data_IF_248716210778
#
_entry.id   IF_248716210778
#
_cell.length_a   1.000
_cell.length_b   1.000
_cell.length_c   1.000
_cell.angle_alpha   90.00
_cell.angle_beta   90.00
_cell.angle_gamma   90.00
#
_symmetry.space_group_name_H-M   'P 1'
#
loop_
_entity.id
_entity.type
_entity.pdbx_description
1 polymer ?
#
# COMPACT_ATOMS: atom_id res chain seq x y z
N UNK A 1 -38.25 -7.53 -35.68
CA UNK A 1 -37.72 -7.97 -35.69
C UNK A 1 -36.87 -6.79 -34.54
N UNK A 2 -37.49 -6.91 -33.34
CA UNK A 2 -37.19 -7.00 -31.97
C UNK A 2 -36.33 -7.89 -31.66
N UNK A 3 -35.65 -6.84 -30.53
CA UNK A 3 -34.60 -6.93 -29.37
C UNK A 3 -33.07 -6.69 -29.02
N UNK A 4 -33.09 -5.96 -29.31
CA UNK A 4 -31.39 -5.22 -29.32
C UNK A 4 -31.25 -3.50 -28.54
N UNK A 5 -33.04 -3.25 -28.78
CA UNK A 5 -33.08 -1.75 -27.25
C UNK A 5 -33.31 -2.49 -25.84
N UNK A 6 -32.92 -1.86 -24.83
CA UNK A 6 -32.89 -2.38 -22.88
C UNK A 6 -32.37 -4.00 -22.93
N UNK A 7 -30.83 -3.77 -23.14
CA UNK A 7 -30.19 -4.49 -21.94
C UNK A 7 -30.73 -3.18 -20.70
N UNK A 8 -31.28 -4.06 -20.07
CA UNK A 8 -31.49 -3.96 -18.86
C UNK A 8 -30.23 -4.25 -17.83
N UNK A 9 -29.33 -3.20 -17.54
CA UNK A 9 -27.68 -3.43 -17.11
C UNK A 9 -28.05 -4.58 -15.89
N UNK A 10 -27.28 -5.25 -15.62
CA UNK A 10 -27.76 -6.49 -15.13
C UNK A 10 -26.84 -5.96 -13.55
N UNK A 11 -27.71 -5.36 -13.07
CA UNK A 11 -27.68 -4.65 -11.52
C UNK A 11 -27.29 -5.96 -10.62
N UNK A 12 -27.80 -7.02 -10.73
CA UNK A 12 -27.37 -7.89 -9.89
C UNK A 12 -26.34 -8.69 -10.49
N UNK A 13 -25.71 -9.15 -11.76
CA UNK A 13 -24.87 -9.84 -11.83
C UNK A 13 -23.37 -8.83 -11.43
N UNK A 14 -23.54 -7.94 -11.59
CA UNK A 14 -22.68 -6.38 -10.87
C UNK A 14 -22.08 -7.06 -9.64
N UNK A 15 -23.28 -6.88 -9.06
CA UNK A 15 -23.53 -6.79 -7.63
C UNK A 15 -22.75 -8.00 -7.11
N UNK A 16 -23.71 -9.13 -7.35
CA UNK A 16 -22.86 -10.54 -7.60
C UNK A 16 -21.21 -10.91 -7.21
N UNK A 17 -20.82 -10.23 -8.20
CA UNK A 17 -18.93 -10.43 -9.00
C UNK A 17 -18.53 -9.58 -7.90
N UNK A 18 -19.24 -8.29 -7.95
CA UNK A 18 -18.81 -6.90 -6.69
C UNK A 18 -18.63 -7.81 -5.33
N UNK A 19 -19.37 -8.26 -5.13
CA UNK A 19 -19.65 -8.91 -3.89
C UNK A 19 -18.50 -10.27 -3.71
N UNK A 20 -18.52 -10.84 -4.71
CA UNK A 20 -17.51 -11.96 -4.96
C UNK A 20 -15.91 -11.81 -4.81
N UNK A 21 -15.69 -10.49 -5.66
CA UNK A 21 -14.24 -10.18 -5.09
C UNK A 21 -14.12 -9.24 -3.94
N UNK A 22 -14.99 -8.77 -3.33
CA UNK A 22 -14.66 -8.39 -1.99
C UNK A 22 -14.69 -9.62 -0.99
N UNK A 23 -15.84 -10.40 -1.11
CA UNK A 23 -15.13 -11.34 -0.36
C UNK A 23 -14.05 -12.59 -0.48
N UNK A 24 -13.92 -12.87 -1.64
CA UNK A 24 -12.11 -13.36 -2.10
C UNK A 24 -11.56 -12.62 -2.08
N UNK A 25 -11.03 -11.29 -1.84
CA UNK A 25 -10.30 -10.52 -0.75
C UNK A 25 -10.13 -10.20 0.60
N UNK A 26 -11.39 -10.35 1.09
CA UNK A 26 -11.02 -10.97 2.86
C UNK A 26 -10.30 -12.06 2.89
N UNK A 27 -10.74 -13.21 2.20
CA UNK A 27 -9.76 -14.65 2.39
C UNK A 27 -8.96 -14.44 1.96
N UNK A 28 -7.98 -13.63 1.22
CA UNK A 28 -6.86 -13.18 0.85
C UNK A 28 -6.34 -12.86 2.42
N UNK A 29 -6.28 -11.74 2.38
CA UNK A 29 -5.99 -10.66 3.62
C UNK A 29 -5.89 -11.40 4.95
N UNK A 30 -6.28 -12.51 5.08
CA UNK A 30 -5.72 -13.74 6.12
C UNK A 30 -5.51 -14.59 5.79
N UNK A 31 -5.53 -15.23 4.72
CA UNK A 31 -4.89 -16.56 4.41
C UNK A 31 -3.47 -16.22 3.98
N UNK A 32 -3.58 -15.97 2.95
CA UNK A 32 -2.07 -15.51 2.66
C UNK A 32 -1.08 -14.80 3.62
N UNK A 33 -0.23 -15.80 3.80
CA UNK A 33 1.05 -14.92 4.53
C UNK A 33 1.35 -13.43 4.19
N UNK A 34 2.59 -12.81 4.60
CA UNK A 34 3.06 -11.60 4.80
C UNK A 34 4.23 -12.16 3.93
N UNK A 35 4.17 -11.46 3.16
CA UNK A 35 5.84 -11.44 1.77
C UNK A 35 6.95 -10.55 2.24
N UNK A 36 7.68 -11.04 2.54
CA UNK A 36 9.16 -10.16 2.18
C UNK A 36 9.47 -9.32 1.03
N UNK A 37 10.18 -8.63 0.85
CA UNK A 37 10.94 -7.75 2.25
C UNK A 37 9.20 -6.58 2.95
N UNK A 38 8.86 -5.82 1.55
CA UNK A 38 7.93 -4.67 2.37
C UNK A 38 6.80 -4.85 2.88
N UNK A 39 5.81 -6.01 3.07
CA UNK A 39 4.72 -6.16 3.60
C UNK A 39 5.18 -6.52 4.83
N UNK A 40 6.03 -7.71 4.98
CA UNK A 40 6.84 -7.90 6.86
C UNK A 40 7.14 -6.82 7.00
N UNK A 41 7.89 -6.26 6.30
CA UNK A 41 8.65 -5.01 7.70
C UNK A 41 7.77 -3.88 7.72
N UNK A 42 6.73 -3.97 7.02
CA UNK A 42 5.94 -2.37 7.72
C UNK A 42 4.70 -3.11 8.81
N UNK A 43 4.63 -4.65 8.58
CA UNK A 43 4.16 -5.26 9.62
C UNK A 43 4.51 -4.97 11.00
N UNK A 44 5.63 -5.45 10.41
CA UNK A 44 6.76 -5.86 11.70
C UNK A 44 7.18 -4.40 12.35
N UNK A 45 7.39 -3.06 12.09
CA UNK A 45 7.18 -1.81 12.77
C UNK A 45 6.11 -1.65 13.33
N UNK A 46 4.70 -1.48 12.15
CA UNK A 46 3.50 -1.92 13.49
C UNK A 46 3.62 -2.61 14.77
N UNK A 47 4.14 -3.94 14.83
CA UNK A 47 4.06 -5.24 15.69
C UNK A 47 4.45 -4.54 16.72
N UNK A 48 5.92 -3.74 16.62
CA UNK A 48 7.03 -3.68 17.45
C UNK A 48 6.23 -1.96 18.24
N UNK A 49 5.46 -0.67 17.61
CA UNK A 49 4.64 -0.39 18.02
C UNK A 49 3.82 -0.71 18.85
N UNK A 50 2.97 -1.78 18.47
CA UNK A 50 1.39 -2.08 19.47
C UNK A 50 1.58 -2.68 20.44
N UNK A 51 3.83 -3.56 20.63
CA UNK A 51 4.33 -4.16 21.59
C UNK A 51 5.33 -3.08 23.02
N UNK A 52 6.05 -1.92 22.28
CA UNK A 52 6.21 -1.07 23.07
C UNK A 52 5.36 0.18 23.44
N UNK A 53 4.20 0.00 23.19
CA UNK A 53 3.59 1.52 23.09
C UNK A 53 4.73 2.39 22.74
N UNK A 54 5.41 2.88 21.79
CA UNK A 54 6.00 3.44 20.99
C UNK A 54 5.23 4.18 20.28
N UNK A 55 4.14 4.92 20.20
CA UNK A 55 3.52 5.94 18.74
C UNK A 55 4.07 6.98 18.74
N UNK A 56 5.00 7.68 18.99
CA UNK A 56 5.59 8.81 18.30
C UNK A 56 6.81 8.62 17.30
N UNK A 57 7.69 7.37 17.29
CA UNK A 57 9.03 7.30 16.72
C UNK A 57 8.34 5.56 15.78
N UNK A 58 8.47 5.53 15.06
CA UNK A 58 7.86 4.22 14.39
C UNK A 58 9.75 3.66 14.29
N UNK A 59 9.70 2.36 14.54
CA UNK A 59 11.03 1.54 14.56
C UNK A 59 10.91 0.39 13.94
N UNK A 60 12.22 0.20 13.18
CA UNK A 60 12.47 -0.45 12.16
C UNK A 60 12.78 -2.03 13.20
N UNK A 61 13.32 -1.72 14.68
CA UNK A 61 13.80 -2.77 15.08
C UNK A 61 13.97 -2.42 16.41
N UNK A 62 13.67 -3.41 17.80
CA UNK A 62 13.79 -2.26 18.78
C UNK A 62 14.69 -1.22 19.00
N UNK A 63 13.92 -0.13 19.70
CA UNK A 63 15.09 1.06 19.87
C UNK A 63 15.51 1.50 18.91
N UNK A 64 15.52 1.09 17.67
CA UNK A 64 16.22 1.73 16.19
C UNK A 64 15.37 2.04 15.29
N UNK A 65 15.25 3.79 15.06
CA UNK A 65 14.00 4.93 14.61
C UNK A 65 13.95 3.99 13.00
N UNK A 66 12.91 4.12 12.40
CA UNK A 66 12.56 4.22 11.10
C UNK A 66 11.74 5.21 10.62
N UNK A 67 12.76 6.44 10.14
CA UNK A 67 12.72 7.66 9.35
C UNK A 67 11.84 7.97 8.32
N UNK A 68 11.55 6.51 7.51
CA UNK A 68 11.26 6.52 6.22
C UNK A 68 10.18 7.09 6.19
N UNK A 69 9.05 6.68 6.51
CA UNK A 69 7.46 7.00 6.33
C UNK A 69 6.98 7.75 7.54
N UNK A 70 6.12 8.18 7.75
CA UNK A 70 5.21 9.34 8.30
C UNK A 70 4.33 7.47 8.91
N UNK A 71 3.51 8.12 10.13
CA UNK A 71 3.18 7.37 11.39
C UNK A 71 1.92 6.28 10.63
N UNK A 72 0.76 7.02 9.66
CA UNK A 72 -0.60 7.11 9.61
C UNK A 72 -0.74 5.32 9.32
N UNK A 73 -0.14 4.60 8.31
CA UNK A 73 0.00 3.23 7.96
C UNK A 73 0.16 2.31 9.22
N UNK A 74 1.30 2.83 9.61
CA UNK A 74 2.18 1.93 10.65
C UNK A 74 0.61 1.99 12.01
N UNK A 75 0.35 3.16 12.26
CA UNK A 75 -0.77 3.81 13.25
C UNK A 75 -2.12 2.89 13.36
N UNK A 76 -2.53 2.90 11.90
CA UNK A 76 -3.62 1.87 11.64
C UNK A 76 -3.53 0.37 11.70
N UNK A 77 -2.46 -0.03 11.39
CA UNK A 77 -1.99 -1.31 11.23
C UNK A 77 -2.12 -1.72 12.72
N UNK A 78 -1.39 -1.57 13.74
CA UNK A 78 -0.64 -1.36 15.09
C UNK A 78 -2.57 -1.52 15.95
N UNK A 79 -3.34 -0.23 15.46
CA UNK A 79 -4.68 -0.16 16.31
C UNK A 79 -5.49 -1.43 16.00
N UNK A 80 -4.96 -1.91 14.46
CA UNK A 80 -5.63 -3.33 13.91
C UNK A 80 -5.31 -4.39 15.12
N UNK A 81 -3.79 -4.69 15.24
CA UNK A 81 -3.32 -5.51 15.90
C UNK A 81 -4.39 -5.00 17.72
N UNK A 82 -4.56 -4.09 18.32
CA UNK A 82 -5.16 -4.35 19.65
C UNK A 82 -6.34 -4.90 20.19
N UNK A 83 -6.72 -4.81 17.95
CA UNK A 83 -8.50 -5.35 17.94
C UNK A 83 -8.78 -6.73 17.61
N UNK A 84 -7.47 -6.94 16.69
CA UNK A 84 -7.53 -8.73 16.32
C UNK A 84 -6.26 -9.62 16.60
N UNK A 85 -5.54 -8.92 17.58
CA UNK A 85 -4.08 -10.21 17.85
C UNK A 85 -3.32 -9.40 16.81
N UNK A 86 -2.15 -9.84 16.83
CA UNK A 86 -0.74 -9.78 15.66
C UNK A 86 -0.80 -10.94 14.89
N UNK A 87 -1.58 -10.28 13.20
CA UNK A 87 -1.12 -11.97 12.27
C UNK A 87 -1.53 -10.96 11.24
N UNK A 88 -1.65 -11.56 10.05
CA UNK A 88 -1.57 -11.16 8.52
C UNK A 88 -2.73 -10.28 8.19
N UNK A 89 -3.80 -10.89 8.55
CA UNK A 89 -5.38 -10.26 8.48
C UNK A 89 -5.46 -9.04 9.38
N UNK A 90 -4.81 -8.79 10.48
CA UNK A 90 -4.87 -7.71 11.04
C UNK A 90 -4.25 -6.55 10.82
N UNK A 91 -2.86 -6.89 10.06
CA UNK A 91 -1.83 -6.27 9.35
C UNK A 91 -2.09 -5.42 8.08
N UNK A 92 -3.22 -6.19 7.32
CA UNK A 92 -3.81 -5.65 6.12
C UNK A 92 -5.31 -5.13 6.03
N UNK A 93 -6.00 -5.40 7.27
CA UNK A 93 -7.31 -5.13 7.05
C UNK A 93 -7.64 -3.76 7.03
N UNK A 94 -6.70 -2.36 7.58
CA UNK A 94 -6.69 -1.04 7.65
C UNK A 94 -6.89 -0.79 6.06
N UNK A 95 -5.97 -1.42 5.38
CA UNK A 95 -5.59 -1.42 3.38
C UNK A 95 -6.60 -1.38 3.18
N UNK A 96 -7.33 -2.62 3.54
CA UNK A 96 -9.04 -3.09 2.54
C UNK A 96 -10.09 -2.29 3.36
N UNK A 97 -10.32 -1.87 4.06
CA UNK A 97 -11.22 -0.93 4.99
C UNK A 97 -11.22 1.07 4.24
N UNK A 98 -10.05 1.65 3.84
CA UNK A 98 -9.56 2.31 3.56
C UNK A 98 -9.98 2.42 1.41
N UNK A 99 -9.51 1.05 0.96
CA UNK A 99 -10.48 0.68 -0.15
C UNK A 99 -11.58 1.09 -0.24
N UNK A 100 -12.49 -0.09 0.28
CA UNK A 100 -14.18 0.01 0.29
C UNK A 100 -14.28 1.11 0.78
N UNK A 101 -14.22 2.09 1.73
CA UNK A 101 -14.81 2.98 2.15
C UNK A 101 -14.21 4.25 1.21
N UNK A 102 -13.47 4.32 0.38
CA UNK A 102 -13.27 5.27 -0.97
C UNK A 102 -14.04 4.87 -1.90
N UNK A 103 -14.52 3.11 -2.19
CA UNK A 103 -15.13 2.95 -3.05
C UNK A 103 -16.54 3.77 -2.41
N UNK A 104 -17.00 3.57 -1.59
CA UNK A 104 -18.41 3.86 -1.33
C UNK A 104 -18.02 5.22 -1.09
N UNK A 105 -17.47 6.39 -0.78
CA UNK A 105 -17.52 7.49 -0.99
C UNK A 105 -17.70 8.20 -2.34
N UNK A 106 -16.76 7.93 -3.45
CA UNK A 106 -16.94 8.06 -4.78
C UNK A 106 -18.65 7.48 -5.30
N UNK A 107 -19.13 6.69 -4.87
CA UNK A 107 -19.93 5.62 -5.40
C UNK A 107 -21.36 6.88 -4.69
N UNK A 108 -21.21 7.35 -3.13
CA UNK A 108 -22.37 7.79 -2.67
C UNK A 108 -22.22 9.56 -2.99
N UNK A 109 -21.23 10.02 -2.74
CA UNK A 109 -21.17 11.33 -2.87
C UNK A 109 -20.56 11.70 -4.28
N UNK A 110 -19.96 11.05 -5.09
CA UNK A 110 -19.39 11.52 -6.46
C UNK A 110 -20.65 11.71 -7.02
N UNK A 111 -21.47 10.37 -7.30
CA UNK A 111 -21.95 10.10 -8.33
C UNK A 111 -23.80 9.30 -7.47
N UNK A 112 -24.69 10.25 -7.91
CA UNK A 112 -25.99 10.15 -7.40
C UNK A 112 -26.78 9.22 -7.68
N UNK A 113 -26.15 8.18 -8.53
CA UNK A 113 -27.25 6.88 -8.81
C UNK A 113 -26.44 5.52 -8.76
N UNK A 114 -27.38 5.02 -7.88
CA UNK A 114 -27.30 3.31 -7.13
C UNK A 114 -26.66 2.10 -8.35
N UNK A 115 -26.96 2.72 -9.81
CA UNK A 115 -25.70 1.63 -10.62
C UNK A 115 -24.61 2.18 -11.12
N UNK A 116 -24.13 3.43 -10.73
CA UNK A 116 -22.98 3.77 -10.96
C UNK A 116 -22.25 3.69 -9.66
N UNK A 117 -22.53 3.52 -8.79
CA UNK A 117 -22.17 2.68 -7.26
C UNK A 117 -21.41 1.83 -7.77
N UNK A 118 -21.91 0.81 -8.50
CA UNK A 118 -21.63 -0.77 -8.30
C UNK A 118 -20.75 -0.60 -9.75
N UNK A 119 -20.63 0.16 -10.50
CA UNK A 119 -19.97 0.38 -11.34
C UNK A 119 -18.52 1.08 -11.37
N UNK A 120 -18.19 1.77 -10.47
CA UNK A 120 -17.15 2.13 -10.34
C UNK A 120 -16.40 1.36 -9.18
N UNK A 121 -17.20 0.41 -8.15
CA UNK A 121 -16.66 -0.48 -7.73
C UNK A 121 -15.88 -1.46 -8.69
N UNK A 122 -16.66 -1.89 -9.60
CA UNK A 122 -16.38 -3.11 -10.53
C UNK A 122 -15.45 -2.30 -11.50
N UNK A 123 -14.74 -1.49 -11.66
CA UNK A 123 -13.80 -0.71 -11.97
C UNK A 123 -12.48 -0.82 -11.11
N UNK A 124 -12.96 0.07 -10.42
CA UNK A 124 -11.23 -0.09 -9.37
C UNK A 124 -11.08 -1.86 -9.07
N UNK A 125 -12.24 -2.87 -8.56
CA UNK A 125 -11.72 -3.93 -7.97
C UNK A 125 -11.26 -4.63 -9.89
N UNK A 126 -11.33 -4.18 -10.58
CA UNK A 126 -10.57 -4.84 -12.10
C UNK A 126 -9.44 -4.63 -12.28
N UNK A 127 -8.79 -3.43 -11.71
CA UNK A 127 -7.70 -2.80 -11.91
C UNK A 127 -6.87 -3.37 -11.13
N UNK A 128 -5.66 -4.15 -11.99
CA UNK A 128 -4.91 -4.83 -11.15
C UNK A 128 -4.11 -4.62 -9.82
N UNK A 129 -3.62 -3.31 -10.05
CA UNK A 129 -3.21 -2.13 -8.93
C UNK A 129 -3.97 -2.28 -7.79
N UNK A 130 -5.40 -1.62 -8.32
CA UNK A 130 -6.08 -1.42 -7.24
C UNK A 130 -7.24 -2.36 -6.52
N UNK A 131 -6.99 -3.43 -6.93
CA UNK A 131 -7.26 -4.88 -6.19
C UNK A 131 -6.23 -5.53 -5.36
N UNK A 132 -4.83 -5.31 -6.04
CA UNK A 132 -3.35 -5.96 -5.27
C UNK A 132 -3.69 -4.74 -3.76
N UNK A 133 -4.17 -3.56 -3.98
CA UNK A 133 -3.69 -2.90 -2.76
C UNK A 133 -4.70 -2.43 -2.19
N UNK A 134 -6.07 -3.13 -2.32
CA UNK A 134 -7.22 -3.69 -1.65
C UNK A 134 -6.72 -4.70 -0.41
N UNK A 135 -5.98 -4.49 0.97
CA UNK A 135 -5.62 -5.20 1.49
C UNK A 135 -4.05 -6.05 1.28
N UNK A 136 -3.05 -5.31 1.13
CA UNK A 136 -1.52 -5.08 1.43
C UNK A 136 -1.20 -4.11 1.90
N UNK A 137 -0.30 -4.64 3.11
CA UNK A 137 0.21 -3.65 4.51
C UNK A 137 0.92 -2.47 3.29
N UNK A 138 0.67 -0.91 2.87
CA UNK A 138 0.98 -0.20 1.86
C UNK A 138 0.81 0.90 2.47
N UNK A 139 1.46 2.04 3.02
CA UNK A 139 1.82 3.42 2.62
C UNK A 139 1.08 4.11 1.81
N UNK A 140 1.02 3.64 0.65
CA UNK A 140 0.33 3.99 -1.01
C UNK A 140 -1.09 3.94 -0.88
N UNK A 141 -1.78 3.34 -0.23
CA UNK A 141 -3.27 3.00 0.12
C UNK A 141 -3.79 4.21 1.02
N UNK A 142 -2.81 5.02 2.19
CA UNK A 142 -3.57 5.72 2.62
C UNK A 142 -3.26 6.78 2.18
N UNK A 143 -2.23 7.15 1.74
CA UNK A 143 -2.06 8.62 0.79
C UNK A 143 -2.80 8.62 -0.60
N UNK A 144 -3.45 7.15 -1.55
CA UNK A 144 -4.32 7.14 -2.42
C UNK A 144 -5.56 7.76 -1.69
N UNK A 145 -6.35 7.39 -0.78
CA UNK A 145 -7.67 7.38 -0.11
C UNK A 145 -7.53 9.15 0.69
N UNK A 146 -6.08 9.84 0.96
CA UNK A 146 -6.01 11.19 1.21
C UNK A 146 -6.20 12.03 0.29
N UNK A 147 -5.29 11.34 -1.27
CA UNK A 147 -4.92 12.44 -2.27
C UNK A 147 -6.72 12.47 -3.06
N UNK A 148 -7.56 11.20 -2.82
CA UNK A 148 -8.98 11.25 -2.97
C UNK A 148 -10.26 11.90 -2.09
N UNK A 149 -9.89 11.99 -0.97
CA UNK A 149 -10.65 12.84 -0.31
C UNK A 149 -10.29 14.08 -0.52
N UNK A 150 -8.82 14.92 -0.89
CA UNK A 150 -9.02 16.09 -1.30
C UNK A 150 -9.30 16.55 -2.60
N UNK A 151 -9.00 15.97 -3.41
CA UNK A 151 -9.68 15.92 -4.79
C UNK A 151 -11.09 16.50 -5.09
N UNK A 152 -11.83 14.71 -4.41
CA UNK A 152 -13.22 15.44 -3.99
C UNK A 152 -13.82 16.42 -3.44
N UNK A 153 -13.27 16.27 -2.29
CA UNK A 153 -13.67 17.82 -1.13
C UNK A 153 -13.49 18.88 -2.13
N UNK A 154 -12.39 19.31 -2.70
CA UNK A 154 -12.27 20.65 -3.33
C UNK A 154 -12.71 20.32 -4.42
N UNK A 155 -13.91 19.42 -5.63
CA UNK A 155 -14.05 19.73 -6.50
C UNK A 155 -15.79 20.13 -5.67
N UNK A 156 -16.41 19.52 -4.90
CA UNK A 156 -17.66 19.85 -3.90
C UNK A 156 -17.54 21.10 -3.74
N UNK A 157 -16.37 21.50 -2.76
CA UNK A 157 -16.32 23.22 -2.46
C UNK A 157 -16.52 23.71 -2.79
N UNK A 158 -16.03 24.08 -4.20
CA UNK A 158 -16.02 24.80 -5.47
C UNK A 158 -17.33 24.75 -6.33
N UNK A 159 -17.93 23.78 -6.60
CA UNK A 159 -18.98 23.73 -7.26
C UNK A 159 -20.22 23.82 -6.36
N UNK A 160 -20.31 23.67 -5.27
CA UNK A 160 -21.26 24.33 -4.22
C UNK A 160 -22.09 22.86 -4.11
N UNK A 161 -21.65 21.87 -4.82
CA UNK A 161 -22.86 20.58 -4.95
C UNK A 161 -22.74 19.47 -3.80
N UNK A 162 -21.92 19.88 -2.51
CA UNK A 162 -22.02 19.11 -1.71
C UNK A 162 -22.13 19.88 -0.48
N UNK A 163 -22.37 18.24 0.76
CA UNK A 163 -22.74 19.12 2.28
C UNK A 163 -21.39 19.61 2.54
N UNK A 164 -21.58 20.67 4.02
CA UNK A 164 -20.53 21.56 4.17
C UNK A 164 -19.66 21.29 5.14
N UNK A 165 -19.37 19.64 5.18
CA UNK A 165 -18.30 18.94 5.62
C UNK A 165 -17.17 18.73 4.49
N UNK A 166 -17.47 18.60 3.01
CA UNK A 166 -16.43 18.49 2.43
C UNK A 166 -15.26 19.79 2.77
N UNK A 167 -15.76 20.71 2.64
CA UNK A 167 -14.78 22.12 2.78
C UNK A 167 -13.79 21.65 3.92
N UNK A 168 -13.96 21.06 4.96
CA UNK A 168 -13.69 20.72 6.29
C UNK A 168 -12.19 19.77 5.77
N UNK A 169 -13.03 18.49 4.99
CA UNK A 169 -12.78 17.51 4.81
C UNK A 169 -11.38 17.43 3.61
N UNK A 170 -11.47 18.70 3.13
CA UNK A 170 -10.20 18.91 2.34
C UNK A 170 -8.77 18.69 2.94
N UNK A 171 -8.95 20.08 4.06
CA UNK A 171 -8.11 20.16 4.78
C UNK A 171 -7.60 18.97 5.91
N UNK A 172 -8.42 18.10 6.60
CA UNK A 172 -8.23 16.67 7.02
C UNK A 172 -7.43 15.77 5.94
N UNK A 173 -7.67 15.80 4.40
CA UNK A 173 -7.35 14.96 3.50
C UNK A 173 -5.93 15.40 3.38
N UNK A 174 -5.55 16.47 3.34
CA UNK A 174 -4.19 17.32 3.81
C UNK A 174 -3.24 16.37 4.35
N UNK A 175 -3.82 16.75 5.73
CA UNK A 175 -3.64 16.10 6.87
C UNK A 175 -3.06 14.51 7.46
N UNK A 176 -4.12 13.75 7.13
CA UNK A 176 -3.77 12.43 6.93
C UNK A 176 -3.02 12.44 5.44
N UNK A 177 -2.97 12.76 4.20
CA UNK A 177 -1.90 12.57 3.52
C UNK A 177 -0.19 13.05 4.18
N UNK A 178 -0.15 14.10 4.18
CA UNK A 178 1.14 14.18 5.52
C UNK A 178 1.44 13.61 6.41
N UNK A 179 0.36 12.96 7.18
CA UNK A 179 0.81 11.45 7.85
C UNK A 179 1.11 10.28 7.41
N UNK A 180 0.62 9.87 5.61
CA UNK A 180 0.77 9.22 5.14
C UNK A 180 2.09 8.85 4.50
N UNK A 181 2.54 10.16 3.39
CA UNK A 181 4.00 10.33 2.93
C UNK A 181 4.88 11.85 3.03
N UNK A 182 3.92 12.66 3.98
CA UNK A 182 4.54 13.85 4.25
C UNK A 182 4.18 14.98 2.79
N UNK A 183 5.20 15.85 2.43
CA UNK A 183 4.87 16.90 1.37
C UNK A 183 3.94 16.28 -0.38
N UNK A 184 4.92 15.32 -0.20
CA UNK A 184 3.96 14.79 -1.80
C UNK A 184 2.84 14.59 -1.75
N UNK A 185 1.89 14.64 -0.78
CA UNK A 185 0.43 14.84 -0.80
C UNK A 185 0.04 15.57 -1.90
N UNK A 186 0.64 17.40 -1.21
CA UNK A 186 0.83 18.60 -1.47
C UNK A 186 1.09 18.77 -3.01
N UNK A 187 2.25 17.85 -3.38
CA UNK A 187 2.94 18.20 -4.75
C UNK A 187 1.67 16.75 -5.52
N UNK A 188 1.32 16.05 -5.20
CA UNK A 188 0.11 15.52 -6.29
C UNK A 188 -1.30 15.88 -6.24
N UNK A 189 -1.58 17.36 -5.55
CA UNK A 189 -2.96 17.21 -5.43
C UNK A 189 -2.87 18.85 -6.11
N UNK A 190 -2.04 19.99 -5.48
CA UNK A 190 -2.05 20.91 -5.93
C UNK A 190 -1.83 21.49 -7.07
N UNK A 191 -0.50 20.73 -7.79
CA UNK A 191 -0.45 21.19 -9.60
C UNK A 191 -1.62 20.90 -10.41
N UNK A 192 -1.87 19.68 -9.70
CA UNK A 192 -3.57 19.67 -11.18
C UNK A 192 -4.59 20.49 -10.71
N UNK A 193 -5.08 20.52 -9.46
CA UNK A 193 -5.70 21.79 -9.17
C UNK A 193 -5.36 23.67 -9.42
N UNK A 194 -4.22 23.68 -9.07
CA UNK A 194 -3.60 24.97 -9.80
C UNK A 194 -3.77 25.06 -11.15
N UNK A 195 -3.89 23.65 -12.04
CA UNK A 195 -3.45 23.81 -13.50
C UNK A 195 -5.36 24.56 -13.65
N UNK A 196 -6.42 23.25 -13.44
CA UNK A 196 -7.38 23.79 -13.54
C UNK A 196 -8.14 24.76 -13.29
N UNK A 197 -7.82 25.58 -12.40
CA UNK A 197 -8.29 26.86 -11.59
C UNK A 197 -7.46 27.93 -12.75
N UNK A 198 -6.47 27.88 -13.21
CA UNK A 198 -6.67 28.63 -14.42
C UNK A 198 -7.09 28.45 -15.33
N UNK A 199 -7.65 27.31 -16.06
CA UNK A 199 -7.91 26.57 -17.25
C UNK A 199 -9.59 26.94 -17.05
N UNK A 200 -9.98 26.87 -16.07
CA UNK A 200 -11.36 27.21 -16.08
C UNK A 200 -11.57 28.76 -15.68
N UNK A 201 -10.72 29.57 -15.66
CA UNK A 201 -10.75 30.77 -14.99
C UNK A 201 -11.08 30.88 -13.22
N UNK A 202 -11.17 30.09 -12.41
CA UNK A 202 -12.08 30.21 -11.89
C UNK A 202 -11.56 31.92 -10.85
N UNK A 203 -12.13 32.57 -10.03
CA UNK A 203 -11.51 33.72 -9.64
C UNK A 203 -11.10 32.77 -8.13
N UNK A 204 -10.05 33.98 -8.01
CA UNK A 204 -9.52 33.62 -6.45
C UNK A 204 -10.10 33.87 -5.72
N UNK A 205 -11.39 35.03 -5.48
CA UNK A 205 -12.24 35.22 -4.29
C UNK A 205 -12.84 34.00 -3.83
N UNK A 206 -13.49 32.96 -5.12
CA UNK A 206 -14.14 31.80 -4.92
C UNK A 206 -13.53 30.97 -3.94
N UNK A 207 -12.14 30.61 -4.36
CA UNK A 207 -11.55 29.78 -3.25
C UNK A 207 -11.58 30.18 -1.52
N UNK A 208 -10.89 31.23 -1.65
CA UNK A 208 -11.22 32.11 0.12
C UNK A 208 -12.79 31.88 -0.08
N UNK A 209 -13.48 32.31 -0.33
CA UNK A 209 -15.15 32.28 0.08
C UNK A 209 -15.23 30.56 0.43
N UNK A 210 -15.18 29.92 -0.26
CA UNK A 210 -15.87 28.28 -0.62
C UNK A 210 -15.25 27.19 0.26
N UNK A 211 -13.70 27.76 0.74
CA UNK A 211 -13.00 26.74 1.39
C UNK A 211 -12.48 27.78 2.98
N UNK A 212 -12.92 27.36 4.11
CA UNK A 212 -12.25 27.84 5.50
C UNK A 212 -11.10 27.28 5.44
N UNK A 213 -10.37 28.58 5.14
CA UNK A 213 -8.97 28.72 4.98
C UNK A 213 -8.16 28.66 6.57
N UNK A 214 -8.56 29.40 7.36
CA UNK A 214 -8.15 29.76 8.45
C UNK A 214 -8.26 28.26 9.99
N UNK A 215 -10.05 27.77 9.54
CA UNK A 215 -10.29 26.49 10.22
C UNK A 215 -9.53 25.78 9.92
N UNK A 216 -9.71 25.77 8.22
CA UNK A 216 -8.99 24.45 8.05
C UNK A 216 -7.68 24.10 7.62
N UNK A 217 -6.96 25.30 7.68
CA UNK A 217 -5.44 25.12 8.01
C UNK A 217 -5.22 24.76 9.52
N UNK A 218 -5.77 25.62 10.54
CA UNK A 218 -6.07 24.60 12.28
C UNK A 218 -5.86 23.28 12.37
N UNK A 219 -6.92 23.08 11.46
CA UNK A 219 -7.14 21.67 11.43
C UNK A 219 -6.23 20.92 11.14
N UNK A 220 -5.18 21.33 9.73
CA UNK A 220 -4.14 20.41 9.40
C UNK A 220 -2.98 20.68 10.06
N UNK A 221 -2.87 21.53 11.03
CA UNK A 221 -1.90 21.70 11.97
C UNK A 221 -2.18 21.19 13.10
N UNK A 222 -3.36 20.69 13.79
CA UNK A 222 -3.66 20.18 14.92
C UNK A 222 -3.21 18.41 14.53
N UNK A 223 -3.90 18.43 13.32
CA UNK A 223 -4.11 16.31 12.71
C UNK A 223 -2.38 16.38 12.51
N UNK A 224 -1.58 16.74 11.75
CA UNK A 224 -0.49 16.93 11.35
C UNK A 224 0.59 17.15 12.20
N UNK A 225 0.88 18.21 12.31
CA UNK A 225 2.04 18.91 12.73
C UNK A 225 2.75 18.45 14.15
N UNK A 226 1.54 17.98 15.59
CA UNK A 226 1.98 17.71 16.45
C UNK A 226 2.92 16.17 16.27
N UNK A 227 2.60 15.50 15.53
CA UNK A 227 3.25 14.29 15.26
C UNK A 227 4.80 14.46 14.56
N UNK A 228 4.59 15.45 13.51
CA UNK A 228 6.51 15.78 12.97
C UNK A 228 7.30 16.41 14.25
N UNK A 229 6.49 17.45 15.19
CA UNK A 229 7.64 17.85 15.95
C UNK A 229 7.90 16.85 16.81
N UNK A 230 7.24 16.35 17.52
CA UNK A 230 7.56 15.30 18.60
C UNK A 230 8.14 14.23 17.78
N UNK A 231 8.34 13.30 16.52
CA UNK A 231 8.98 12.84 16.25
C UNK A 231 10.49 13.63 16.43
N UNK A 232 10.45 14.83 15.72
CA UNK A 232 12.20 15.03 16.03
C UNK A 232 12.52 15.32 17.53
N UNK A 233 11.61 15.97 18.14
CA UNK A 233 12.48 16.28 19.69
C UNK A 233 12.79 14.51 19.89
N UNK A 234 12.48 13.44 19.77
CA UNK A 234 12.35 12.39 20.53
C UNK A 234 13.67 11.39 19.42
N UNK A 235 13.84 11.62 18.40
CA UNK A 235 14.65 11.59 17.21
C UNK A 235 15.66 12.90 16.33
N UNK A 236 16.18 13.05 16.87
CA UNK A 236 16.97 14.40 16.18
C UNK A 236 17.19 14.30 14.75
N UNK A 237 17.05 14.93 14.06
CA UNK A 237 17.70 15.19 12.53
C UNK A 237 16.38 13.91 11.70
N UNK A 238 15.44 13.64 12.05
CA UNK A 238 14.53 12.76 11.23
C UNK A 238 13.88 13.70 10.47
N UNK A 239 13.66 14.99 10.42
CA UNK A 239 12.87 16.12 9.53
C UNK A 239 14.05 16.32 8.65
N UNK A 240 15.71 15.99 8.34
CA UNK A 240 16.29 16.51 7.59
C UNK A 240 16.64 15.20 7.01
N UNK A 241 16.70 14.02 7.59
CA UNK A 241 16.40 13.12 6.84
C UNK A 241 14.97 12.35 6.07
N UNK A 242 13.58 12.49 6.38
CA UNK A 242 12.89 12.62 6.07
C UNK A 242 12.59 13.52 4.88
N UNK A 243 12.59 15.13 5.54
CA UNK A 243 12.21 15.70 4.03
C UNK A 243 13.52 16.13 3.09
N UNK A 244 14.48 16.26 3.39
CA UNK A 244 15.70 16.75 2.59
C UNK A 244 16.02 15.32 1.58
N UNK A 245 16.65 14.28 2.81
CA UNK A 245 17.28 13.13 1.87
C UNK A 245 15.84 12.25 1.43
N UNK A 246 14.52 11.76 1.86
CA UNK A 246 13.86 11.34 1.48
C UNK A 246 12.67 11.75 0.27
N UNK A 247 12.48 13.10 0.39
CA UNK A 247 12.03 13.90 -0.88
C UNK A 247 12.74 14.19 -2.00
N UNK A 248 13.57 15.04 -1.82
CA UNK A 248 14.79 15.62 -2.60
C UNK A 248 15.59 14.92 -3.22
N UNK A 249 16.45 14.24 -2.18
CA UNK A 249 17.59 13.68 -2.70
C UNK A 249 17.53 12.47 -3.58
N UNK A 250 16.69 11.45 -2.92
CA UNK A 250 15.71 10.70 -3.67
C UNK A 250 15.20 10.87 -4.89
N UNK A 251 14.31 11.69 -5.13
CA UNK A 251 13.74 12.02 -6.05
C UNK A 251 14.59 12.57 -7.39
N UNK A 252 15.93 13.52 -7.15
CA UNK A 252 16.71 13.84 -7.90
C UNK A 252 18.06 12.91 -7.93
N UNK A 253 18.19 11.96 -7.03
CA UNK A 253 19.63 11.41 -7.42
C UNK A 253 19.55 10.03 -7.49
N UNK A 254 19.34 8.99 -8.46
CA UNK A 254 19.26 7.80 -8.60
C UNK A 254 19.73 6.65 -8.17
N UNK A 255 21.02 7.13 -6.96
CA UNK A 255 21.51 6.72 -6.03
C UNK A 255 21.75 7.11 -4.56
N UNK A 256 20.75 7.84 -4.28
CA UNK A 256 20.86 8.58 -3.23
C UNK A 256 21.63 7.47 -2.01
N UNK A 257 22.91 7.55 -1.71
CA UNK A 257 23.42 6.35 -0.74
C UNK A 257 23.20 6.48 0.47
N UNK A 258 21.98 7.10 1.10
CA UNK A 258 21.60 7.79 2.23
C UNK A 258 20.05 7.20 2.29
N UNK A 259 20.25 6.38 1.73
CA UNK A 259 18.77 4.65 2.23
C UNK A 259 18.77 4.30 2.93
N UNK A 260 19.18 4.13 4.28
CA UNK A 260 19.21 3.25 5.46
C UNK A 260 18.18 2.13 5.18
N UNK A 261 17.54 2.26 4.32
CA UNK A 261 15.90 1.18 4.77
C UNK A 261 15.62 0.44 3.18
N UNK A 262 16.89 0.24 2.29
CA UNK A 262 17.29 -0.35 0.93
C UNK A 262 17.48 -0.12 0.04
N UNK A 263 18.08 0.02 -1.07
CA UNK A 263 18.91 -0.15 -2.05
C UNK A 263 18.06 0.19 -3.46
N UNK A 264 18.31 0.93 -4.22
CA UNK A 264 17.54 1.90 -5.39
C UNK A 264 16.87 0.95 -6.33
N UNK A 265 15.90 0.81 -6.03
CA UNK A 265 15.00 0.33 -7.69
C UNK A 265 15.20 1.31 -8.70
N UNK A 266 15.83 1.53 -9.36
CA UNK A 266 16.15 2.13 -10.53
C UNK A 266 15.15 1.50 -11.33
N UNK A 267 14.33 2.12 -11.98
CA UNK A 267 13.70 1.74 -12.84
C UNK A 267 13.95 3.13 -14.31
N UNK A 268 13.47 2.50 -15.96
CA UNK A 268 13.83 3.50 -16.55
C UNK A 268 12.89 4.18 -17.04
N UNK A 269 13.27 6.27 -17.31
CA UNK A 269 12.61 7.33 -17.00
C UNK A 269 11.33 6.32 -17.71
N UNK A 270 10.47 7.53 -17.12
CA UNK A 270 8.93 7.23 -17.98
C UNK A 270 8.50 5.60 -17.59
N UNK A 271 8.90 4.69 -17.25
CA UNK A 271 8.47 4.20 -16.21
C UNK A 271 7.06 3.73 -16.17
N UNK A 272 6.73 4.73 -14.53
CA UNK A 272 5.30 4.51 -14.32
C UNK A 272 4.28 4.75 -15.66
N UNK A 273 4.28 5.16 -16.83
CA UNK A 273 3.51 5.18 -17.65
C UNK A 273 3.00 3.65 -18.04
N UNK A 274 3.89 3.12 -18.01
CA UNK A 274 3.87 1.42 -18.23
C UNK A 274 3.05 0.67 -17.23
N UNK A 275 3.79 1.31 -16.41
CA UNK A 275 2.35 0.59 -14.85
C UNK A 275 1.81 1.24 -14.87
N UNK A 276 0.92 2.00 -15.23
CA UNK A 276 -0.28 3.15 -15.32
C UNK A 276 -0.84 1.97 -16.77
N UNK A 277 -0.47 2.25 -17.80
CA UNK A 277 -0.88 0.77 -18.83
C UNK A 277 -1.36 -0.68 -18.48
N UNK A 278 -0.40 -1.33 -17.79
CA UNK A 278 -0.48 -2.28 -17.56
C UNK A 278 -1.20 -2.82 -16.61
N UNK A 279 -1.12 -1.71 -15.41
CA UNK A 279 -1.66 -2.33 -13.50
C UNK A 279 -3.25 -1.82 -13.69
N UNK A 280 -3.96 -0.82 -14.82
CA UNK A 280 -4.96 -0.29 -14.71
C UNK A 280 -5.60 -0.98 -16.59
N UNK A 281 -5.05 -1.83 -16.77
CA UNK A 281 -6.37 -2.71 -17.79
C UNK A 281 -7.13 -3.25 -17.24
N UNK A 282 -8.40 -3.20 -18.35
CA UNK A 282 -8.45 -2.77 -19.65
C UNK A 282 -8.57 -1.06 -19.68
N UNK A 283 -9.05 -0.50 -18.51
CA UNK A 283 -10.09 0.45 -17.82
C UNK A 283 -8.93 1.78 -18.88
N UNK A 284 -7.41 1.69 -18.79
CA UNK A 284 -7.18 3.45 -19.42
C UNK A 284 -6.81 3.44 -20.93
N UNK A 285 -6.79 2.30 -21.63
CA UNK A 285 -7.48 2.00 -23.27
C UNK A 285 -8.08 2.52 -23.61
N UNK A 286 -9.26 2.20 -22.89
CA UNK A 286 -10.58 2.64 -22.84
C UNK A 286 -11.04 4.11 -23.18
N UNK A 287 -10.42 4.06 -21.61
CA UNK A 287 -9.89 5.99 -21.87
C UNK A 287 -9.67 6.73 -21.99
N UNK A 288 -8.32 6.33 -22.82
CA UNK A 288 -7.76 6.52 -23.82
C UNK A 288 -7.97 6.91 -25.25
N UNK A 289 -8.75 5.93 -25.54
CA UNK A 289 -9.61 5.96 -26.73
C UNK A 289 -11.40 7.13 -26.99
N UNK A 290 -11.70 6.76 -25.51
CA UNK A 290 -12.51 7.97 -25.87
C UNK A 290 -11.95 9.40 -25.35
N UNK A 291 -11.16 9.88 -24.71
CA UNK A 291 -10.58 11.36 -24.62
C UNK A 291 -9.85 11.27 -26.05
N UNK A 292 -9.44 10.47 -26.59
CA UNK A 292 -8.67 11.52 -27.84
C UNK A 292 -10.52 11.55 -28.79
N UNK A 293 -10.87 10.60 -28.99
CA UNK A 293 -12.80 11.01 -29.99
C UNK A 293 -13.16 12.31 -28.92
N UNK A 294 -13.36 12.52 -27.94
CA UNK A 294 -13.90 13.68 -27.08
C UNK A 294 -13.35 14.74 -27.13
N UNK A 295 -11.91 14.81 -27.51
CA UNK A 295 -10.91 15.64 -26.80
C UNK A 295 -11.67 17.33 -26.61
N UNK A 296 -12.15 17.73 -28.22
CA UNK A 296 -12.80 19.36 -28.29
C UNK A 296 -13.58 19.02 -26.58
N UNK A 297 -14.49 18.56 -26.64
CA UNK A 297 -15.85 18.44 -25.33
C UNK A 297 -14.78 18.21 -24.12
N UNK A 298 -13.39 16.95 -23.69
CA UNK A 298 -12.91 17.02 -22.83
C UNK A 298 -12.31 18.57 -22.27
N UNK A 299 -11.98 20.10 -22.56
CA UNK A 299 -11.40 20.71 -22.94
C UNK A 299 -12.85 22.05 -22.51
N UNK A 300 -13.56 21.78 -22.76
CA UNK A 300 -15.22 22.52 -22.31
C UNK A 300 -15.42 21.95 -21.06
N UNK A 301 -15.60 20.95 -20.74
CA UNK A 301 -16.62 19.96 -19.25
C UNK A 301 -15.71 20.04 -18.40
N UNK A 302 -15.60 20.81 -17.37
CA UNK A 302 -15.00 21.16 -16.09
C UNK A 302 -14.67 20.04 -15.35
N UNK A 303 -15.39 19.09 -15.16
CA UNK A 303 -15.19 17.40 -14.79
C UNK A 303 -14.34 17.05 -14.99
N UNK A 304 -14.82 16.76 -16.30
CA UNK A 304 -13.86 15.90 -17.55
C UNK A 304 -12.49 16.31 -17.57
N UNK A 305 -12.33 17.64 -17.83
CA UNK A 305 -10.87 18.27 -17.50
C UNK A 305 -10.38 17.84 -15.95
N UNK A 306 -11.22 18.27 -15.17
CA UNK A 306 -10.35 18.07 -13.86
C UNK A 306 -9.45 16.55 -13.64
N UNK A 307 -10.83 15.76 -14.11
CA UNK A 307 -10.37 14.32 -13.38
C UNK A 307 -9.39 14.07 -14.45
N UNK A 308 -8.95 14.77 -15.77
CA UNK A 308 -8.03 14.34 -16.95
C UNK A 308 -6.78 15.09 -16.02
N UNK A 309 -6.53 15.47 -15.69
CA UNK A 309 -5.37 16.51 -14.52
C UNK A 309 -4.85 15.65 -13.54
N UNK A 310 -6.20 15.31 -12.41
CA UNK A 310 -5.72 14.60 -11.52
C UNK A 310 -5.30 13.33 -12.11
N UNK A 311 -5.76 12.34 -13.10
CA UNK A 311 -5.39 11.53 -13.35
C UNK A 311 -3.76 11.29 -13.94
N UNK A 312 -3.42 12.18 -14.98
CA UNK A 312 -2.34 12.63 -15.09
C UNK A 312 -1.07 12.90 -14.74
N UNK A 313 -1.69 13.95 -13.76
CA UNK A 313 -0.15 14.46 -12.92
C UNK A 313 0.72 13.50 -12.09
N UNK A 314 0.23 12.39 -11.86
CA UNK A 314 0.92 11.71 -11.11
C UNK A 314 1.82 10.99 -11.50
N UNK A 315 1.85 10.23 -13.06
CA UNK A 315 2.74 10.09 -14.03
C UNK A 315 3.47 10.86 -14.62
N UNK A 316 3.24 12.37 -14.71
CA UNK A 316 3.76 13.30 -15.29
C UNK A 316 5.14 13.61 -14.34
N UNK A 317 4.42 13.98 -12.93
CA UNK A 317 5.82 14.23 -12.28
C UNK A 317 6.54 13.14 -12.15
N UNK A 318 6.11 11.90 -11.63
CA UNK A 318 7.36 10.56 -11.79
C UNK A 318 8.03 10.39 -13.19
N UNK A 319 7.43 10.63 -14.44
CA UNK A 319 8.27 10.62 -15.26
C UNK A 319 9.66 10.84 -15.09
N UNK A 320 10.19 11.87 -14.48
CA UNK A 320 11.64 12.03 -14.43
C UNK A 320 12.47 11.51 -13.20
N UNK A 321 11.38 10.75 -12.66
CA UNK A 321 12.05 10.20 -11.21
C UNK A 321 12.36 8.58 -11.90
N UNK A 322 13.63 7.99 -11.08
CA UNK A 322 14.66 6.93 -11.29
C UNK A 322 13.79 5.96 -10.45
N UNK A 323 13.74 6.53 -9.45
CA UNK A 323 13.29 5.90 -7.87
C UNK A 323 11.62 5.65 -7.80
N UNK A 324 11.29 4.71 -8.32
CA UNK A 324 9.70 4.51 -9.04
C UNK A 324 9.48 3.36 -8.70
N UNK A 325 7.85 3.22 -8.11
CA UNK A 325 7.39 1.46 -7.53
C UNK A 325 6.38 1.75 -8.47
N UNK A 326 5.67 0.56 -8.96
CA UNK A 326 4.33 0.64 -9.57
C UNK A 326 2.96 1.29 -8.66
N UNK A 327 3.65 1.14 -7.57
CA UNK A 327 2.37 2.01 -6.90
C UNK A 327 1.90 3.20 -6.74
N UNK A 328 2.83 3.94 -7.41
CA UNK A 328 2.77 5.44 -7.37
C UNK A 328 1.62 5.56 -8.55
N UNK A 329 1.42 4.39 -8.73
CA UNK A 329 -0.15 4.83 -10.03
C UNK A 329 -1.11 4.78 -9.11
N UNK A 330 -1.10 4.01 -8.31
CA UNK A 330 -2.63 4.23 -7.43
C UNK A 330 -3.55 5.28 -7.19
N UNK A 331 -2.89 6.37 -7.03
CA UNK A 331 -3.71 7.60 -6.73
C UNK A 331 -4.75 7.94 -8.03
N UNK A 332 -3.90 7.33 -9.52
CA UNK A 332 -4.37 7.73 -11.26
C UNK A 332 -5.45 6.95 -11.19
N UNK A 333 -5.88 5.52 -10.50
CA UNK A 333 -6.85 4.21 -10.41
C UNK A 333 -8.18 5.73 -10.54
N UNK A 334 -7.96 6.61 -9.14
CA UNK A 334 -9.65 6.94 -9.26
C UNK A 334 -10.44 7.86 -10.38
N UNK A 335 -9.63 8.33 -10.31
CA UNK A 335 -10.08 9.45 -11.41
C UNK A 335 -10.22 8.89 -12.51
N UNK A 336 -9.65 7.81 -13.35
CA UNK A 336 -9.62 7.11 -14.72
C UNK A 336 -10.79 5.97 -14.67
N UNK A 337 -11.42 5.51 -13.08
CA UNK A 337 -12.85 5.32 -12.65
C UNK A 337 -13.75 5.61 -12.77
N UNK A 338 -13.12 6.95 -12.68
CA UNK A 338 -14.53 8.44 -12.87
C UNK A 338 -14.48 8.53 -14.44
N UNK A 339 -13.69 8.90 -14.96
CA UNK A 339 -13.82 9.38 -16.40
C UNK A 339 -14.54 7.77 -17.16
N UNK A 340 -14.35 6.90 -16.94
CA UNK A 340 -15.38 5.30 -17.44
C UNK A 340 -16.06 5.55 -17.35
N UNK A 341 -16.73 5.64 -15.75
CA UNK A 341 -18.12 6.12 -15.43
C UNK A 341 -19.04 6.80 -16.25
N UNK A 342 -18.14 8.47 -16.56
CA UNK A 342 -18.77 9.26 -17.65
C UNK A 342 -19.09 8.85 -19.03
N UNK A 343 -17.98 8.11 -19.22
CA UNK A 343 -18.44 7.98 -20.56
C UNK A 343 -19.41 6.18 -21.05
N UNK A 344 -19.88 5.88 -19.71
CA UNK A 344 -20.11 4.39 -19.51
C UNK A 344 -20.95 4.18 -20.75
N UNK A 345 -21.76 5.22 -20.83
CA UNK A 345 -23.20 4.96 -21.65
C UNK A 345 -22.57 5.11 -23.23
N UNK A 346 -21.19 5.78 -23.54
CA UNK A 346 -20.91 5.82 -24.86
C UNK A 346 -20.16 4.91 -25.35
N UNK A 347 -20.15 3.96 -23.87
CA UNK A 347 -18.92 2.97 -24.50
C UNK A 347 -19.72 1.70 -25.49
N UNK A 348 -19.55 1.36 -26.66
CA UNK A 348 -20.31 0.27 -27.66
C UNK A 348 -20.25 -0.92 -26.76
N UNK A 349 -18.75 -1.76 -26.62
CA UNK A 349 -18.51 -3.07 -26.34
C UNK A 349 -18.57 -3.52 -25.10
N UNK A 350 -19.66 -2.50 -23.57
CA UNK A 350 -19.81 -2.84 -22.66
C UNK A 350 -19.84 -3.97 -22.00
N UNK A 351 -19.82 -5.00 -23.14
CA UNK A 351 -19.97 -6.95 -22.73
C UNK A 351 -18.66 -7.24 -22.93
N UNK A 352 -17.84 -6.74 -23.70
CA UNK A 352 -16.21 -6.96 -23.70
C UNK A 352 -15.48 -6.44 -22.74
N UNK A 353 -15.75 -5.04 -22.59
CA UNK A 353 -14.99 -4.50 -21.75
C UNK A 353 -14.75 -5.15 -19.94
N UNK A 354 -16.68 -5.45 -20.05
CA UNK A 354 -16.69 -6.37 -18.67
C UNK A 354 -15.87 -7.40 -18.67
N UNK A 355 -16.22 -8.52 -19.80
CA UNK A 355 -15.14 -9.83 -19.67
C UNK A 355 -14.04 -9.51 -19.41
N UNK A 356 -13.39 -8.83 -20.34
CA UNK A 356 -11.80 -8.87 -20.27
C UNK A 356 -11.32 -8.44 -18.68
N UNK A 357 -12.11 -6.92 -18.60
CA UNK A 357 -11.91 -6.55 -17.01
C UNK A 357 -12.36 -7.81 -15.82
N UNK A 358 -12.86 -9.01 -16.38
CA UNK A 358 -13.33 -9.78 -15.01
C UNK A 358 -11.77 -10.81 -14.97
N UNK A 359 -11.30 -10.89 -15.67
CA UNK A 359 -10.22 -12.10 -16.45
C UNK A 359 -9.08 -11.97 -15.30
N UNK A 360 -8.36 -10.57 -14.86
CA UNK A 360 -7.36 -10.53 -13.74
C UNK A 360 -7.81 -11.42 -12.53
N UNK A 361 -9.42 -10.52 -11.88
CA UNK A 361 -9.68 -10.81 -10.40
C UNK A 361 -10.30 -12.96 -10.70
N UNK A 362 -10.89 -13.02 -11.85
CA UNK A 362 -10.70 -14.35 -12.05
C UNK A 362 -9.94 -15.28 -12.00
N UNK A 363 -8.84 -15.13 -12.65
CA UNK A 363 -7.27 -15.32 -12.50
C UNK A 363 -7.11 -15.62 -11.27
N UNK A 364 -7.12 -14.38 -10.48
CA UNK A 364 -6.44 -14.53 -9.29
C UNK A 364 -7.08 -15.77 -8.19
N UNK A 365 -8.36 -15.57 -8.59
CA UNK A 365 -8.89 -16.52 -7.78
C UNK A 365 -8.52 -17.87 -8.25
N UNK A 366 -8.62 -18.89 -9.85
CA UNK A 366 -8.60 -19.81 -9.80
C UNK A 366 -7.18 -19.78 -9.46
N UNK A 367 -6.04 -19.40 -9.70
CA UNK A 367 -4.69 -19.37 -9.48
C UNK A 367 -4.60 -19.68 -7.40
N UNK A 368 -5.10 -19.06 -7.26
CA UNK A 368 -5.56 -19.33 -5.49
C UNK A 368 -5.82 -20.59 -5.28
N UNK A 369 -6.90 -20.47 -5.37
CA UNK A 369 -7.60 -22.06 -5.88
C UNK A 369 -6.88 -23.11 -6.30
N UNK A 370 -6.59 -22.81 -7.13
CA UNK A 370 -4.97 -24.22 -7.93
C UNK A 370 -4.13 -24.30 -6.85
N UNK A 371 -3.71 -23.45 -5.87
CA UNK A 371 -2.44 -23.50 -5.44
C UNK A 371 -3.06 -24.26 -4.09
N UNK A 372 -4.16 -24.45 -3.43
CA UNK A 372 -4.61 -25.11 -3.22
C UNK A 372 -4.70 -26.69 -3.10
N UNK A 373 -4.34 -26.97 -3.99
CA UNK A 373 -4.22 -28.59 -4.45
C UNK A 373 -2.54 -28.86 -4.78
N UNK A 374 -2.10 -27.83 -4.12
CA UNK A 374 -0.58 -28.52 -4.21
C UNK A 374 0.16 -28.48 -2.50
N UNK A 375 0.32 -29.36 -2.20
CA UNK A 375 1.27 -28.98 -0.90
C UNK A 375 2.05 -28.31 -0.85
N UNK A 376 2.92 -27.58 -1.44
CA UNK A 376 3.95 -26.78 -2.35
C UNK A 376 4.01 -25.68 -2.00
N UNK A 377 2.75 -24.95 -2.09
CA UNK A 377 2.65 -23.55 -2.11
C UNK A 377 2.81 -22.75 -1.15
N UNK A 378 2.90 -22.79 0.46
CA UNK A 378 3.33 -22.01 1.36
C UNK A 378 5.33 -22.42 1.35
N UNK A 379 5.46 -23.17 1.44
CA UNK A 379 7.06 -23.41 0.99
C UNK A 379 7.87 -22.75 0.30
N UNK A 380 6.68 -22.34 -1.15
CA UNK A 380 7.62 -21.84 -2.38
C UNK A 380 7.24 -19.93 -2.27
N UNK A 381 6.60 -19.68 -1.08
CA UNK A 381 6.42 -18.42 -0.82
C UNK A 381 7.85 -17.31 0.04
N UNK A 382 7.80 -16.17 -0.35
CA UNK A 382 8.91 -15.32 0.19
C UNK A 382 8.67 -14.58 1.68
N UNK A 383 8.31 -16.14 2.22
CA UNK A 383 7.96 -15.96 3.85
C UNK A 383 8.70 -17.05 5.00
N UNK A 384 8.56 -16.49 6.33
CA UNK A 384 9.18 -17.67 7.20
C UNK A 384 7.89 -18.22 8.16
N UNK A 385 6.69 -17.89 7.85
CA UNK A 385 5.34 -17.86 8.57
C UNK A 385 5.43 -19.79 8.85
N UNK A 386 5.88 -20.09 8.23
CA UNK A 386 5.44 -21.50 7.40
C UNK A 386 6.81 -22.73 8.25
N UNK A 387 8.04 -22.18 8.43
CA UNK A 387 8.67 -22.94 9.29
C UNK A 387 8.49 -22.00 10.59
N UNK A 388 8.01 -20.81 10.97
CA UNK A 388 8.10 -20.90 12.39
C UNK A 388 6.27 -21.18 12.70
N UNK A 389 5.68 -21.87 11.95
CA UNK A 389 4.97 -22.70 12.52
C UNK A 389 4.70 -23.91 13.55
N UNK A 390 5.84 -24.35 13.46
CA UNK A 390 6.48 -25.88 13.52
C UNK A 390 6.74 -25.70 15.15
N UNK A 391 7.42 -24.63 15.30
CA UNK A 391 8.10 -23.93 16.88
C UNK A 391 7.58 -23.45 17.61
N UNK A 392 7.65 -23.81 18.65
CA UNK A 392 6.50 -22.72 19.96
C UNK A 392 7.88 -21.32 20.04
N UNK A 393 7.18 -20.38 19.69
CA UNK A 393 8.23 -19.48 19.17
C UNK A 393 7.70 -18.70 20.38
N UNK A 394 7.41 -18.82 21.31
CA UNK A 394 7.23 -17.82 22.73
C UNK A 394 8.04 -18.59 23.81
N UNK A 395 8.49 -20.13 23.60
CA UNK A 395 9.32 -20.68 24.66
C UNK A 395 10.38 -21.17 23.78
N UNK A 396 10.53 -21.44 22.56
CA UNK A 396 11.84 -22.00 22.20
C UNK A 396 12.83 -20.67 21.63
N UNK A 397 14.33 -20.72 21.80
CA UNK A 397 15.20 -20.02 21.68
C UNK A 397 15.63 -20.11 20.30
N UNK A 398 14.81 -19.03 19.32
CA UNK A 398 15.43 -18.88 18.41
C UNK A 398 16.48 -17.88 17.43
N UNK A 399 16.89 -17.76 16.86
CA UNK A 399 18.14 -17.16 15.93
C UNK A 399 18.13 -16.59 14.62
N UNK A 400 18.46 -15.88 14.19
CA UNK A 400 19.23 -15.64 13.13
C UNK A 400 20.19 -15.87 12.81
N UNK A 401 20.77 -16.39 11.77
CA UNK A 401 22.23 -16.32 11.29
C UNK A 401 22.43 -14.73 10.38
N UNK A 402 23.25 -13.88 10.64
CA UNK A 402 24.16 -12.89 9.97
C UNK A 402 22.91 -12.10 9.25
N UNK A 403 21.98 -12.11 9.40
CA UNK A 403 21.07 -11.36 8.72
C UNK A 403 19.43 -11.64 9.04
N UNK A 404 18.56 -10.88 9.60
CA UNK A 404 17.32 -10.95 9.96
C UNK A 404 16.56 -11.14 8.91
N UNK A 405 14.87 -11.23 9.01
CA UNK A 405 14.08 -11.31 7.94
C UNK A 405 12.93 -11.00 8.56
N UNK A 406 12.04 -9.75 8.15
CA UNK A 406 11.54 -9.11 8.44
C UNK A 406 9.88 -10.30 8.70
N UNK A 407 9.76 -11.33 8.19
CA UNK A 407 8.71 -12.29 8.12
C UNK A 407 9.09 -13.22 9.16
N UNK A 408 10.28 -13.07 9.61
CA UNK A 408 11.07 -14.05 10.51
C UNK A 408 10.91 -13.32 12.05
N UNK A 409 10.74 -12.03 11.78
CA UNK A 409 10.57 -10.99 13.30
C UNK A 409 9.00 -10.73 13.61
N UNK A 410 8.37 -10.64 12.60
CA UNK A 410 6.69 -10.78 12.77
C UNK A 410 6.20 -12.19 12.87
N UNK A 411 6.67 -13.36 12.14
CA UNK A 411 6.39 -14.39 12.81
C UNK A 411 6.49 -15.14 13.91
N UNK A 412 7.86 -14.70 14.79
CA UNK A 412 8.26 -15.26 15.91
C UNK A 412 8.01 -14.07 16.56
N UNK A 413 6.90 -12.96 16.70
CA UNK A 413 6.47 -12.05 18.02
C UNK A 413 8.12 -11.32 18.54
N UNK A 414 8.63 -10.82 17.48
CA UNK A 414 9.91 -10.58 17.93
C UNK A 414 11.19 -11.43 18.65
N UNK A 415 10.92 -12.79 19.28
CA UNK A 415 11.87 -13.31 20.19
C UNK A 415 12.58 -13.96 19.18
N UNK A 416 12.67 -13.68 18.00
CA UNK A 416 13.97 -14.45 16.82
C UNK A 416 14.97 -12.80 16.74
N UNK A 417 16.39 -13.63 17.61
CA UNK A 417 17.14 -12.50 18.24
C UNK A 417 18.22 -12.93 16.89
N UNK A 418 19.10 -12.53 16.43
CA UNK A 418 20.10 -11.80 15.62
C UNK A 418 21.44 -12.41 15.99
N UNK A 419 22.34 -13.14 15.83
CA UNK A 419 23.88 -13.73 15.69
C UNK A 419 24.37 -13.17 14.92
N UNK A 420 25.55 -12.31 15.04
CA UNK A 420 25.82 -11.69 14.07
C UNK A 420 27.08 -12.39 13.52
N UNK A 421 27.78 -12.89 14.89
CA UNK A 421 29.07 -13.72 14.67
C UNK A 421 29.14 -14.85 15.37
N UNK A 422 30.46 -15.52 15.22
CA UNK A 422 30.68 -16.51 16.26
C UNK A 422 30.72 -16.60 17.48
N UNK A 423 30.96 -15.76 18.20
CA UNK A 423 31.20 -15.38 19.40
C UNK A 423 30.02 -15.32 20.23
N UNK A 424 28.85 -14.64 19.37
CA UNK A 424 27.74 -14.84 20.11
C UNK A 424 27.54 -15.50 19.86
N UNK A 425 27.16 -16.89 18.78
CA UNK A 425 26.93 -18.04 19.10
C UNK A 425 27.52 -19.16 19.92
N UNK A 426 28.69 -18.90 20.13
CA UNK A 426 29.57 -19.59 21.38
C UNK A 426 28.69 -19.40 22.80
N UNK A 427 28.49 -18.04 22.89
CA UNK A 427 27.92 -17.72 24.04
C UNK A 427 26.18 -18.23 24.08
N UNK A 428 25.27 -17.72 23.27
CA UNK A 428 24.40 -18.61 23.11
C UNK A 428 24.27 -20.19 23.08
N UNK A 429 25.20 -21.36 22.89
CA UNK A 429 24.85 -22.58 22.67
C UNK A 429 25.41 -22.73 24.25
N UNK A 430 26.29 -22.35 25.09
CA UNK A 430 26.61 -22.09 26.25
C UNK A 430 25.24 -22.22 27.38
N UNK A 431 24.28 -21.40 26.59
CA UNK A 431 22.72 -21.21 27.78
C UNK A 431 21.93 -22.00 26.87
N UNK A 432 22.40 -22.51 26.12
CA UNK A 432 20.50 -22.95 25.31
C UNK A 432 21.34 -24.43 25.26
N UNK A 433 20.34 -25.21 24.97
CA UNK A 433 21.00 -27.12 24.91
C UNK A 433 20.37 -26.90 23.58
N UNK A 434 19.38 -26.77 23.15
CA UNK A 434 18.80 -27.13 21.53
C UNK A 434 18.30 -25.79 20.76
N UNK A 435 18.71 -24.58 20.70
CA UNK A 435 18.43 -23.59 19.88
C UNK A 435 18.19 -23.72 18.35
N UNK A 436 17.21 -22.89 18.11
CA UNK A 436 16.49 -22.65 16.82
C UNK A 436 17.42 -22.03 16.03
N UNK A 437 17.87 -22.11 14.81
CA UNK A 437 18.75 -21.21 13.90
C UNK A 437 18.23 -20.91 12.26
N UNK A 438 17.77 -20.22 12.35
CA UNK A 438 16.74 -19.53 11.13
C UNK A 438 17.37 -19.08 10.03
N UNK A 439 17.88 -19.56 9.22
CA UNK A 439 18.99 -19.26 8.12
C UNK A 439 18.89 -19.43 6.98
N UNK A 440 18.77 -17.63 5.78
CA UNK A 440 18.47 -17.40 4.92
C UNK A 440 19.34 -18.59 4.04
N UNK A 441 18.76 -19.02 3.11
CA UNK A 441 19.55 -20.12 2.31
C UNK A 441 20.73 -19.47 1.31
N UNK A 442 20.68 -18.20 1.31
CA UNK A 442 21.82 -17.51 0.56
C UNK A 442 23.17 -17.02 1.34
N UNK A 443 22.97 -17.26 2.54
CA UNK A 443 23.54 -17.48 3.77
C UNK A 443 24.38 -17.72 4.34
N UNK A 444 23.36 -19.70 4.03
CA UNK A 444 24.38 -21.15 4.40
C UNK A 444 25.98 -21.19 4.29
N UNK A 445 26.30 -20.89 3.19
CA UNK A 445 27.54 -20.98 2.67
C UNK A 445 28.66 -20.30 4.21
N UNK A 446 27.89 -19.27 4.76
CA UNK A 446 28.58 -18.28 5.65
C UNK A 446 28.82 -19.51 7.01
N UNK A 447 28.28 -19.88 7.09
CA UNK A 447 28.39 -20.61 8.51
C UNK A 447 29.52 -21.66 8.64
N UNK A 448 30.18 -21.20 9.85
CA UNK A 448 31.11 -22.85 9.75
C UNK A 448 31.31 -24.06 9.99
N UNK A 449 31.78 -24.81 9.02
CA UNK A 449 31.61 -26.16 9.20
C UNK A 449 31.52 -26.91 10.83
N UNK A 450 32.22 -26.23 11.65
CA UNK A 450 32.60 -26.81 12.93
C UNK A 450 30.91 -26.79 13.63
N UNK A 451 30.07 -25.43 13.53
CA UNK A 451 28.57 -24.93 13.79
C UNK A 451 27.98 -25.81 12.62
N UNK A 452 27.76 -26.02 11.31
CA UNK A 452 27.16 -26.68 10.49
C UNK A 452 26.51 -28.30 10.87
N UNK A 453 28.05 -28.93 11.33
CA UNK A 453 28.14 -29.82 11.29
C UNK A 453 27.13 -30.71 12.69
N UNK A 454 27.18 -29.54 13.13
CA UNK A 454 26.04 -29.87 14.76
C UNK A 454 24.99 -29.10 14.24
N UNK A 455 24.14 -29.01 13.34
CA UNK A 455 22.89 -28.24 13.00
C UNK A 455 22.30 -29.75 12.13
N UNK A 456 20.80 -29.64 12.82
CA UNK A 456 20.11 -30.59 12.15
C UNK A 456 18.78 -30.33 11.21
N UNK A 457 18.86 -29.98 10.10
CA UNK A 457 17.83 -29.64 9.59
C UNK A 457 16.40 -30.05 9.46
N UNK A 458 15.67 -28.83 10.28
CA UNK A 458 14.19 -29.40 10.63
C UNK A 458 13.23 -29.31 9.32
N UNK A 459 13.50 -28.03 8.83
CA UNK A 459 12.16 -27.65 7.18
C UNK A 459 13.25 -26.52 6.72
N UNK A 460 12.59 -26.61 5.24
CA UNK A 460 13.27 -25.41 4.66
C UNK A 460 12.33 -25.36 3.30
N UNK A 461 12.46 -23.85 2.88
CA UNK A 461 11.63 -22.73 2.16
C UNK A 461 12.53 -22.30 0.76
N UNK A 462 12.05 -21.91 0.16
CA UNK A 462 12.39 -20.98 -0.99
C UNK A 462 13.63 -20.01 -0.63
N UNK A 463 13.17 -19.73 0.48
CA UNK A 463 14.18 -18.36 1.25
C UNK A 463 14.85 -18.67 2.35
N UNK A 464 14.45 -19.85 3.36
CA UNK A 464 15.58 -19.84 4.29
C UNK A 464 14.95 -21.31 4.91
N UNK A 465 16.34 -21.78 6.02
CA UNK A 465 16.07 -23.02 6.22
C UNK A 465 16.14 -22.80 7.87
N UNK A 466 15.11 -23.72 8.84
CA UNK A 466 15.21 -23.56 10.40
C UNK A 466 16.42 -25.06 10.22
N UNK A 467 16.69 -24.84 11.39
CA UNK A 467 18.05 -25.55 12.03
C UNK A 467 17.99 -25.87 13.06
N UNK A 468 17.91 -27.33 14.03
CA UNK A 468 18.14 -27.17 15.29
C UNK A 468 19.44 -27.70 15.76
N UNK A 469 20.00 -27.00 16.71
CA UNK A 469 21.18 -27.62 17.21
C UNK A 469 20.89 -29.34 18.28
N UNK A 470 21.75 -29.72 17.97
CA UNK A 470 22.00 -30.62 18.63
C UNK A 470 22.46 -30.38 20.47
N UNK A 471 22.52 -31.25 20.97
CA UNK A 471 22.58 -31.17 22.28
C UNK A 471 23.80 -30.88 22.35
N UNK A 472 24.50 -29.62 22.59
CA UNK A 472 26.36 -29.67 22.88
C UNK A 472 26.84 -30.41 24.19
N UNK A 473 27.24 -31.56 24.35
CA UNK A 473 28.30 -31.51 25.48
C UNK A 473 29.81 -31.10 25.39
N UNK A 474 29.45 -29.86 26.36
CA UNK A 474 30.57 -29.05 25.87
C UNK A 474 31.90 -30.38 26.69
N UNK A 475 32.55 -30.41 25.64
CA UNK A 475 33.86 -30.81 26.33
C UNK A 475 34.52 -30.29 27.66
N UNK A 476 35.20 -30.67 28.74
CA UNK A 476 35.64 -30.43 29.79
C UNK A 476 36.35 -29.45 29.46
#
# INVERSE_FOLDING_TARGET
MNSISQLKEPTKYLMIFLIGVILFRLVLIADVPLLDKTESRYSEIARIMNETNEWVVPQIDYDQPFWAKPPLSTWLSAISFKSFGVNAFAARLPSYLLNLFLIFILSKFVLKDKKKLLLVGFILLTMPEFLLHTGVVSTDTALCFSISIIMISFWKAINKDGAWYWKYLFFVGVALGLLSKGPLVVVLTGPPIFVWLILKRVKIKALFKNLPWLIGLLITVVIAVPWYILTEMRSVGFIDYFIVGEHFKRFLEPKWSGDLYGGPKSQALGMIWVFLFIFTFPWLQIAIYKLWKSRRKVLKDPWLTYLVLWMLWTPLFFTISKNILHTYILPSTIPLALIIVHFWQEIKLKKTSIIVASIFPIAALLFYVGLRFTDKWEPNLNTNKYLLQAVDVEHAPIYFWKQRSYSGEFYSNGNAQLVADESQLDSLLQIHDQPYMLVLNKKRKEIPKAYFDKMKLQDSNYKSSLYRFDKIELLP
#
